data_IF_247799620679
#
_entry.id   IF_247799620679
#
_cell.length_a   1.000
_cell.length_b   1.000
_cell.length_c   1.000
_cell.angle_alpha   90.00
_cell.angle_beta   90.00
_cell.angle_gamma   90.00
#
_symmetry.space_group_name_H-M   'P 1'
#
loop_
_entity.id
_entity.type
_entity.pdbx_description
1 polymer ?
#
# COMPACT_ATOMS: atom_id res chain seq x y z
N UNK A 1 -15.99 -28.94 18.41
CA UNK A 1 -15.75 -27.42 18.26
C UNK A 1 -14.33 -26.64 17.16
N UNK A 2 -15.06 -26.47 15.92
CA UNK A 2 -13.81 -26.43 14.96
C UNK A 2 -13.37 -24.91 15.02
N UNK A 3 -12.56 -24.48 15.02
CA UNK A 3 -12.48 -22.85 15.11
C UNK A 3 -12.12 -22.88 13.41
N UNK A 4 -12.84 -21.74 13.00
CA UNK A 4 -12.47 -21.54 11.66
C UNK A 4 -10.46 -20.92 11.19
N UNK A 5 -9.90 -22.25 10.44
CA UNK A 5 -8.41 -21.70 10.27
C UNK A 5 -8.94 -20.18 9.43
N UNK A 6 -8.36 -19.16 9.90
CA UNK A 6 -8.56 -18.10 8.89
C UNK A 6 -7.49 -18.53 8.06
N UNK A 7 -7.97 -18.29 6.65
CA UNK A 7 -6.78 -18.70 5.41
C UNK A 7 -5.30 -17.14 5.62
N UNK A 8 -4.02 -17.68 5.71
CA UNK A 8 -3.40 -16.38 5.87
C UNK A 8 -3.45 -15.90 4.68
N UNK A 9 -4.33 -14.30 4.84
CA UNK A 9 -4.07 -13.89 3.70
C UNK A 9 -3.12 -13.53 2.85
N UNK A 10 -3.48 -13.87 1.50
CA UNK A 10 -2.49 -13.79 0.58
C UNK A 10 -2.40 -12.48 0.02
N UNK A 11 -1.46 -11.64 -0.05
CA UNK A 11 -0.82 -10.24 -0.34
C UNK A 11 -1.27 -9.87 -1.42
N UNK A 12 -0.89 -10.74 -2.61
CA UNK A 12 -1.49 -10.47 -4.22
C UNK A 12 -2.61 -11.23 -4.16
N UNK A 13 -3.49 -11.75 -2.95
CA UNK A 13 -5.14 -12.13 -3.21
C UNK A 13 -5.93 -10.84 -2.86
N UNK A 14 -5.60 -10.19 -1.72
CA UNK A 14 -5.71 -9.01 -1.38
C UNK A 14 -5.59 -7.71 -2.24
N UNK A 15 -4.67 -7.83 -3.01
CA UNK A 15 -4.28 -6.73 -4.24
C UNK A 15 -5.55 -7.19 -5.31
N UNK A 16 -5.46 -8.24 -6.35
CA UNK A 16 -6.47 -8.37 -6.83
C UNK A 16 -8.12 -7.90 -6.19
N UNK A 17 -8.07 -8.50 -5.16
CA UNK A 17 -9.70 -8.46 -4.75
C UNK A 17 -9.79 -6.55 -4.53
N UNK A 18 -9.03 -6.16 -3.94
CA UNK A 18 -9.11 -4.84 -3.50
C UNK A 18 -9.12 -4.02 -5.53
N UNK A 19 -8.16 -4.30 -6.36
CA UNK A 19 -8.29 -3.74 -7.38
C UNK A 19 -9.88 -4.33 -8.52
N UNK A 20 -10.56 -5.51 -8.20
CA UNK A 20 -11.77 -5.56 -8.81
C UNK A 20 -12.59 -4.63 -8.18
N UNK A 21 -12.66 -4.55 -6.67
CA UNK A 21 -14.10 -3.40 -6.34
C UNK A 21 -13.54 -2.50 -6.85
N UNK A 22 -12.50 -1.62 -6.76
CA UNK A 22 -11.95 -0.28 -7.58
C UNK A 22 -12.42 -0.30 -8.81
N UNK A 23 -12.33 -1.17 -9.36
CA UNK A 23 -12.59 -1.20 -10.99
C UNK A 23 -14.22 -1.51 -11.30
N UNK A 24 -14.37 -1.75 -10.71
CA UNK A 24 -16.16 -2.18 -10.57
C UNK A 24 -16.91 -1.09 -9.98
N UNK A 25 -16.54 -0.07 -8.92
CA UNK A 25 -16.92 1.04 -9.19
C UNK A 25 -16.48 1.77 -9.53
N UNK A 26 -15.54 2.56 -9.93
CA UNK A 26 -15.23 3.07 -11.13
C UNK A 26 -15.57 3.10 -12.51
N UNK A 27 -16.36 1.95 -12.67
CA UNK A 27 -16.66 1.57 -14.00
C UNK A 27 -15.77 1.47 -15.19
N UNK A 28 -14.45 1.11 -14.71
CA UNK A 28 -13.15 1.54 -15.66
C UNK A 28 -12.23 0.01 -16.45
N UNK A 29 -12.00 -0.07 -16.95
CA UNK A 29 -10.92 -0.82 -17.39
C UNK A 29 -9.35 -1.11 -16.70
N UNK A 30 -8.91 -1.87 -16.11
CA UNK A 30 -7.44 -2.19 -15.81
C UNK A 30 -6.53 -1.61 -17.18
N UNK A 31 -5.57 -0.18 -16.37
CA UNK A 31 -4.59 0.34 -17.82
C UNK A 31 -3.68 -0.96 -18.06
N UNK A 32 -2.87 -0.78 -19.12
CA UNK A 32 -2.59 -2.06 -19.45
C UNK A 32 -1.12 -1.42 -19.29
N UNK A 33 0.00 -2.31 -19.05
CA UNK A 33 1.42 -2.10 -18.91
C UNK A 33 1.50 -1.59 -20.10
N UNK A 34 3.03 -0.94 -20.10
CA UNK A 34 3.65 -0.53 -21.17
C UNK A 34 4.75 -1.43 -21.45
N UNK A 35 5.42 -1.66 -23.02
CA UNK A 35 6.13 -2.91 -23.10
C UNK A 35 7.78 -2.18 -22.77
N UNK A 36 7.67 -1.24 -22.57
CA UNK A 36 9.14 -0.48 -22.27
C UNK A 36 9.37 -0.57 -20.47
N UNK A 37 9.73 -1.97 -20.29
CA UNK A 37 10.27 -2.51 -19.11
C UNK A 37 11.40 -2.06 -18.66
N UNK A 38 11.56 -1.39 -17.61
CA UNK A 38 12.86 -1.37 -16.33
C UNK A 38 13.68 -1.98 -16.62
N UNK A 39 14.77 -1.59 -16.41
CA UNK A 39 16.16 -2.53 -15.90
C UNK A 39 15.75 -3.11 -14.94
N UNK A 40 16.16 -4.55 -14.34
CA UNK A 40 15.85 -5.33 -13.23
C UNK A 40 16.58 -4.27 -11.74
N UNK A 41 17.76 -3.90 -12.34
CA UNK A 41 18.53 -2.79 -11.07
C UNK A 41 17.39 -1.25 -10.57
N UNK A 42 16.86 -0.86 -12.03
CA UNK A 42 16.11 0.63 -11.64
C UNK A 42 14.70 0.39 -10.72
N UNK A 43 14.10 -0.85 -11.51
CA UNK A 43 13.31 -1.39 -10.85
C UNK A 43 13.27 -1.69 -9.33
N UNK A 44 14.18 -2.11 -8.97
CA UNK A 44 14.66 -2.56 -7.39
C UNK A 44 15.17 -1.28 -6.74
N UNK A 45 15.78 -0.43 -7.42
CA UNK A 45 16.16 0.80 -6.57
C UNK A 45 14.62 1.58 -6.41
N UNK A 46 13.49 1.53 -7.34
CA UNK A 46 12.65 2.11 -7.23
C UNK A 46 11.68 1.91 -6.21
N UNK A 47 11.78 0.42 -6.42
CA UNK A 47 10.56 -0.02 -4.87
C UNK A 47 11.19 -0.35 -3.56
N UNK A 48 12.85 -0.01 -3.54
CA UNK A 48 13.46 0.48 -2.76
C UNK A 48 13.31 1.58 -1.50
N UNK A 49 13.14 2.76 -2.71
CA UNK A 49 12.68 4.16 -2.52
C UNK A 49 10.78 4.00 -1.87
N UNK A 50 10.41 3.73 -2.45
CA UNK A 50 8.80 3.57 -1.82
C UNK A 50 8.77 2.81 -0.85
N UNK A 51 9.41 1.69 -0.82
CA UNK A 51 9.56 1.24 0.67
C UNK A 51 9.92 2.09 2.00
N UNK A 52 10.99 3.04 1.61
CA UNK A 52 11.58 3.30 2.60
C UNK A 52 10.69 4.68 2.68
N UNK A 53 9.63 5.77 2.09
CA UNK A 53 8.88 6.60 2.19
C UNK A 53 8.03 5.58 3.00
N UNK A 54 7.54 4.72 2.80
CA UNK A 54 6.62 3.61 3.46
C UNK A 54 6.68 3.94 5.12
N UNK A 55 8.19 2.98 5.45
CA UNK A 55 8.29 3.34 6.73
C UNK A 55 8.80 4.18 7.67
N UNK A 56 9.43 5.56 6.61
CA UNK A 56 9.75 6.87 7.50
C UNK A 56 7.95 7.05 7.86
N UNK A 57 6.92 7.07 6.58
CA UNK A 57 5.96 7.63 7.31
C UNK A 57 5.46 7.38 8.09
N UNK A 58 5.03 5.77 7.92
CA UNK A 58 4.46 5.27 8.94
C UNK A 58 4.81 5.09 10.69
N UNK A 59 6.26 5.38 10.88
CA UNK A 59 7.40 6.08 12.22
C UNK A 59 7.06 7.39 12.06
N UNK A 60 7.31 7.86 11.42
CA UNK A 60 6.47 9.52 11.59
C UNK A 60 5.32 9.85 12.40
N UNK A 61 4.31 9.13 11.53
CA UNK A 61 2.85 9.13 12.19
C UNK A 61 3.02 8.21 13.54
N UNK A 62 3.17 7.31 14.04
CA UNK A 62 3.86 6.59 15.26
C UNK A 62 4.19 7.65 16.31
N UNK A 63 5.11 8.07 15.99
CA UNK A 63 5.89 9.12 16.99
C UNK A 63 4.72 10.49 17.41
N UNK A 64 3.97 10.61 16.38
CA UNK A 64 2.90 11.99 16.63
C UNK A 64 1.54 11.43 17.12
N UNK A 65 1.33 10.19 16.73
CA UNK A 65 0.00 9.49 17.37
C UNK A 65 0.00 9.28 19.05
N UNK A 66 1.31 9.51 19.67
CA UNK A 66 1.69 9.31 20.81
C UNK A 66 1.75 11.19 21.49
N UNK A 67 1.55 11.73 21.14
CA UNK A 67 1.00 13.60 21.20
C UNK A 67 -0.54 13.68 21.27
N UNK A 68 -1.08 12.78 20.47
CA UNK A 68 -2.81 13.36 19.99
C UNK A 68 -3.29 12.68 21.21
N UNK A 69 -3.84 12.45 22.13
CA UNK A 69 -4.22 11.60 23.19
C UNK A 69 -5.67 12.51 23.01
N UNK A 70 -6.14 13.92 22.75
CA UNK A 70 -7.11 14.71 23.00
C UNK A 70 -7.98 15.07 21.55
N UNK A 71 -8.70 14.55 20.92
CA UNK A 71 -9.52 14.74 19.99
C UNK A 71 -9.44 14.24 18.66
N UNK A 72 -9.75 13.13 18.60
CA UNK A 72 -9.63 11.82 17.12
C UNK A 72 -10.05 13.21 15.70
N UNK A 73 -8.95 13.06 15.11
CA UNK A 73 -9.58 13.52 13.47
C UNK A 73 -8.02 12.71 13.27
N UNK A 74 -8.73 11.79 12.29
CA UNK A 74 -7.91 10.59 11.15
C UNK A 74 -8.11 11.35 9.84
N UNK A 75 -7.52 12.70 9.99
CA UNK A 75 -7.58 13.26 8.65
C UNK A 75 -6.27 14.32 8.25
N UNK A 76 -5.13 13.75 8.40
CA UNK A 76 -3.66 13.90 7.61
C UNK A 76 -3.48 12.83 6.81
N UNK A 77 -3.43 13.51 5.50
CA UNK A 77 -3.04 12.91 4.61
C UNK A 77 -2.25 11.22 5.21
N UNK A 78 -2.57 10.79 5.04
CA UNK A 78 -1.71 9.49 5.13
C UNK A 78 -1.08 8.82 3.79
N UNK A 79 0.37 9.17 4.07
CA UNK A 79 1.34 8.79 3.00
C UNK A 79 2.03 9.78 2.14
N UNK A 80 1.70 11.17 2.00
CA UNK A 80 1.95 12.65 1.14
C UNK A 80 3.25 12.18 0.28
N UNK A 81 4.31 11.62 1.02
CA UNK A 81 5.74 11.14 0.29
C UNK A 81 5.55 9.92 -0.65
N UNK A 82 5.30 9.40 -0.05
CA UNK A 82 4.72 8.16 -1.45
C UNK A 82 3.60 8.25 -2.62
N UNK A 83 2.92 8.70 -2.35
CA UNK A 83 1.57 9.07 -2.94
C UNK A 83 2.30 10.30 -4.28
N UNK A 84 3.09 11.02 -3.49
CA UNK A 84 3.56 11.86 -5.00
C UNK A 84 4.76 11.22 -5.98
N UNK A 85 5.48 10.25 -5.03
CA UNK A 85 6.38 9.30 -6.00
C UNK A 85 5.41 8.50 -6.99
N UNK A 86 4.29 7.94 -6.36
CA UNK A 86 3.67 6.90 -7.08
C UNK A 86 2.87 7.90 -7.82
N UNK A 87 2.46 9.09 -8.39
CA UNK A 87 1.96 9.88 -8.74
C UNK A 87 3.27 10.77 -10.21
N UNK A 88 4.34 10.31 -9.60
CA UNK A 88 5.35 10.72 -10.25
C UNK A 88 5.70 9.75 -11.13
N UNK A 89 5.28 8.57 -10.79
CA UNK A 89 5.60 6.84 -12.15
C UNK A 89 4.58 7.17 -12.97
N UNK A 90 2.87 7.30 -12.86
CA UNK A 90 2.06 7.39 -13.35
C UNK A 90 1.69 8.19 -14.65
N UNK A 91 2.09 9.43 -13.64
CA UNK A 91 2.11 11.27 -14.65
C UNK A 91 2.46 10.88 -16.13
N UNK A 92 1.55 10.71 -17.28
CA UNK A 92 1.80 11.06 -18.51
C UNK A 92 2.39 12.14 -19.09
N UNK A 93 2.83 13.31 -18.06
CA UNK A 93 2.57 14.91 -18.10
C UNK A 93 4.29 15.18 -17.94
N UNK A 94 5.43 14.15 -17.67
CA UNK A 94 6.67 14.42 -17.50
C UNK A 94 6.95 13.81 -19.05
N UNK A 95 8.18 14.46 -19.81
CA UNK A 95 8.36 13.42 -21.15
C UNK A 95 8.91 11.96 -21.03
N UNK A 96 8.69 11.17 -19.97
CA UNK A 96 8.96 10.09 -19.72
C UNK A 96 8.00 8.99 -19.66
N UNK A 97 7.91 7.77 -19.93
CA UNK A 97 6.59 7.09 -20.29
C UNK A 97 6.20 6.69 -18.99
N UNK A 98 5.04 6.13 -18.40
CA UNK A 98 4.64 5.86 -16.89
C UNK A 98 5.33 4.46 -17.01
N UNK A 99 5.60 4.49 -15.76
CA UNK A 99 6.42 2.87 -15.12
C UNK A 99 5.22 2.27 -14.49
N UNK A 100 4.53 2.20 -14.46
CA UNK A 100 3.35 0.98 -14.06
C UNK A 100 3.57 -0.20 -13.40
N UNK A 101 4.60 -0.53 -14.22
CA UNK A 101 5.71 -1.82 -13.60
C UNK A 101 6.25 -2.13 -11.98
N UNK A 102 6.61 -0.35 -11.82
CA UNK A 102 6.72 -0.25 -10.18
C UNK A 102 5.89 -0.05 -9.55
N UNK A 103 4.71 0.16 -10.06
CA UNK A 103 3.47 0.58 -9.26
C UNK A 103 3.21 -0.55 -8.79
N UNK A 104 3.23 -1.50 -9.71
CA UNK A 104 2.68 -3.08 -9.42
C UNK A 104 3.66 -4.17 -8.27
N UNK A 105 4.80 -3.69 -8.48
CA UNK A 105 5.74 -4.40 -7.22
C UNK A 105 5.62 -3.26 -6.28
N UNK A 106 5.13 -2.10 -6.01
CA UNK A 106 4.73 -1.58 -4.98
C UNK A 106 3.24 -2.15 -4.02
N UNK A 107 2.71 -2.07 -4.73
CA UNK A 107 1.67 -2.63 -4.69
C UNK A 107 1.70 -4.04 -3.94
N UNK A 108 2.40 -5.29 -4.53
CA UNK A 108 3.23 -6.66 -4.12
C UNK A 108 3.69 -6.13 -2.70
N UNK A 109 4.12 -5.23 -2.73
CA UNK A 109 4.77 -5.53 -1.14
C UNK A 109 3.86 -4.79 -0.35
N UNK A 110 2.48 -3.63 -0.68
CA UNK A 110 1.75 -3.43 1.04
C UNK A 110 1.24 -4.21 0.33
N UNK A 111 0.64 -5.22 -0.55
CA UNK A 111 0.07 -6.34 0.00
C UNK A 111 0.64 -7.51 0.45
N UNK A 112 1.82 -7.78 0.63
CA UNK A 112 2.45 -8.77 1.73
C UNK A 112 2.52 -7.74 3.12
N UNK A 113 2.70 -6.71 3.41
CA UNK A 113 2.84 -5.61 4.35
C UNK A 113 1.05 -6.01 5.33
N UNK A 114 0.22 -6.04 4.59
CA UNK A 114 -0.91 -6.07 4.86
C UNK A 114 -1.02 -7.83 5.04
N UNK A 115 -0.74 -8.46 5.07
CA UNK A 115 -0.67 -9.85 4.89
C UNK A 115 -0.24 -10.25 6.19
N UNK A 116 0.99 -9.42 6.07
CA UNK A 116 2.10 -9.78 7.31
C UNK A 116 1.42 -9.35 8.73
N UNK A 117 0.84 -8.43 8.68
CA UNK A 117 -0.02 -7.68 9.83
C UNK A 117 -1.23 -8.16 10.45
N UNK A 118 -1.77 -8.69 9.34
CA UNK A 118 -3.18 -9.45 9.63
C UNK A 118 -3.13 -10.75 9.88
N UNK A 119 -1.39 -11.57 9.60
CA UNK A 119 -1.34 -12.80 10.03
C UNK A 119 -0.63 -12.65 11.56
N UNK A 120 -0.31 -11.31 11.74
CA UNK A 120 0.49 -10.89 13.45
C UNK A 120 -1.02 -11.09 14.40
N UNK A 121 -1.80 -10.33 14.09
CA UNK A 121 -3.39 -9.62 14.48
C UNK A 121 -4.30 -11.18 14.74
N UNK A 122 -4.03 -11.87 13.73
CA UNK A 122 -4.42 -13.39 13.99
C UNK A 122 -4.41 -14.14 14.92
N UNK A 123 -2.55 -14.28 14.90
CA UNK A 123 -1.95 -15.02 15.92
C UNK A 123 -1.97 -14.56 17.54
N UNK A 124 -2.93 -13.09 17.89
CA UNK A 124 -3.08 -12.60 18.71
C UNK A 124 -2.27 -11.35 19.18
N UNK A 125 -1.87 -11.24 18.82
CA UNK A 125 -0.60 -9.47 18.51
C UNK A 125 -1.76 -8.91 18.77
N UNK A 126 -2.24 -8.18 19.59
CA UNK A 126 -3.53 -7.21 19.92
C UNK A 126 -2.44 -5.54 20.58
N UNK A 127 -2.29 -5.22 19.67
CA UNK A 127 -1.58 -3.83 19.63
C UNK A 127 -2.13 -2.88 18.79
N UNK A 128 -2.39 -1.36 19.55
CA UNK A 128 -3.21 -0.84 18.66
C UNK A 128 -2.49 -0.20 17.57
N UNK A 129 -1.39 -0.37 17.40
CA UNK A 129 0.55 -0.18 16.83
C UNK A 129 0.01 -0.92 15.20
N UNK A 130 -0.36 -2.45 15.56
CA UNK A 130 -0.38 -3.72 14.77
C UNK A 130 -2.22 -3.25 14.38
N UNK A 131 -3.00 -2.85 14.83
CA UNK A 131 -4.14 -2.71 13.93
C UNK A 131 -4.21 -1.20 13.38
N UNK A 132 -3.72 -0.44 13.93
CA UNK A 132 -3.79 0.91 13.23
C UNK A 132 -2.50 0.86 11.84
N UNK A 133 -1.04 0.15 11.90
CA UNK A 133 -0.59 0.22 10.73
C UNK A 133 -1.36 -0.79 9.52
N UNK A 134 -1.98 -1.59 10.05
CA UNK A 134 -3.03 -2.30 9.16
C UNK A 134 -4.12 -1.98 8.38
N UNK A 135 -4.51 -0.86 8.99
CA UNK A 135 -5.61 -0.15 8.23
C UNK A 135 -4.94 0.90 7.60
N UNK A 136 -3.64 1.52 8.42
CA UNK A 136 -3.05 2.66 7.24
C UNK A 136 -2.56 2.19 5.33
N UNK A 137 -1.98 0.84 5.62
CA UNK A 137 -1.57 0.13 4.68
C UNK A 137 -2.82 -0.34 3.94
N UNK A 138 -3.48 -0.72 4.33
CA UNK A 138 -5.31 -0.87 3.82
C UNK A 138 -5.69 0.33 2.72
N UNK A 139 -5.40 1.77 3.68
CA UNK A 139 -6.23 2.55 3.09
C UNK A 139 -4.85 2.88 2.40
N UNK A 140 -4.06 3.11 2.10
CA UNK A 140 -2.87 3.21 1.30
C UNK A 140 -3.13 2.43 0.13
N UNK A 141 -2.87 1.31 -0.13
CA UNK A 141 -3.59 0.12 -0.99
C UNK A 141 -4.59 0.88 -2.32
N UNK A 142 -5.62 1.16 -1.50
CA UNK A 142 -6.76 1.85 -2.31
C UNK A 142 -6.30 2.95 -2.93
N UNK A 143 -5.22 4.02 -2.46
CA UNK A 143 -4.95 5.46 -3.11
C UNK A 143 -4.17 5.11 -4.14
N UNK A 144 -3.60 3.95 -3.79
CA UNK A 144 -1.92 3.43 -5.62
C UNK A 144 -2.99 2.94 -6.47
N UNK A 145 -4.15 2.38 -6.08
CA UNK A 145 -5.08 1.69 -7.19
C UNK A 145 -6.09 2.68 -7.56
N UNK A 146 -6.36 3.71 -7.13
CA UNK A 146 -7.36 4.96 -7.91
C UNK A 146 -6.71 5.95 -8.71
#
# INVERSE_FOLDING_TARGET
>A
MHKPTAEPVNGQAYIELRRGHILEALGRRPRQLSDAMLSPARMAFLRREAEALYWNELAWEELTDDEIVHGGHLTEMVFPGLLAFVDGLVSEGNSRPPHLEVVESILAFLGDRYATLSAELEAGADSRKLVWARAMTARLVDLVLY
#
